data_IF_909398745629
#
_entry.id   IF_909398745629
#
_cell.length_a   1.000
_cell.length_b   1.000
_cell.length_c   1.000
_cell.angle_alpha   90.00
_cell.angle_beta   90.00
_cell.angle_gamma   90.00
#
_symmetry.space_group_name_H-M   'P 1'
#
loop_
_entity.id
_entity.type
_entity.pdbx_description
1 polymer ?
#
# COMPACT_ATOMS: atom_id res chain seq x y z
N UNK A 1 19.40 -11.17 12.77
CA UNK A 1 19.19 -12.12 13.02
C UNK A 1 19.78 -12.23 14.35
N UNK A 2 19.44 -13.23 15.45
CA UNK A 2 20.29 -13.84 16.85
C UNK A 2 20.88 -14.90 16.78
N UNK A 3 22.28 -15.34 17.21
CA UNK A 3 22.65 -16.23 17.57
C UNK A 3 22.28 -16.99 18.46
N UNK A 4 21.94 -18.29 17.54
CA UNK A 4 21.68 -19.44 18.85
C UNK A 4 22.55 -19.84 19.76
N UNK A 5 23.65 -20.02 20.02
CA UNK A 5 24.76 -20.10 20.99
C UNK A 5 24.79 -18.99 21.89
N UNK A 6 25.09 -17.84 21.80
CA UNK A 6 25.18 -16.58 22.27
C UNK A 6 24.01 -15.18 22.55
N UNK A 7 22.82 -15.19 22.11
CA UNK A 7 21.63 -14.57 21.88
C UNK A 7 22.02 -13.20 21.53
N UNK A 8 23.44 -12.90 21.06
CA UNK A 8 23.85 -11.92 20.51
C UNK A 8 23.04 -11.48 18.80
N UNK A 9 23.06 -10.24 18.28
CA UNK A 9 22.95 -9.66 16.98
C UNK A 9 23.90 -10.12 16.07
N UNK A 10 24.03 -10.63 15.00
CA UNK A 10 24.41 -11.14 13.96
C UNK A 10 24.16 -10.51 12.39
N UNK A 11 25.18 -10.47 11.62
CA UNK A 11 25.24 -9.97 10.54
C UNK A 11 24.83 -10.98 9.12
N UNK A 12 23.64 -11.31 8.74
CA UNK A 12 22.97 -11.86 7.91
C UNK A 12 24.13 -12.35 7.14
N UNK A 13 25.28 -11.63 6.63
CA UNK A 13 26.32 -11.73 5.72
C UNK A 13 27.29 -13.31 6.43
N UNK A 14 27.89 -12.90 7.71
CA UNK A 14 28.53 -13.41 8.17
C UNK A 14 28.44 -15.05 8.11
N UNK A 15 29.14 -15.65 7.96
CA UNK A 15 29.14 -17.47 8.36
C UNK A 15 29.27 -17.73 9.80
N UNK A 16 30.19 -17.07 10.80
CA UNK A 16 30.43 -17.13 11.78
C UNK A 16 29.99 -16.43 12.59
N UNK A 17 29.18 -16.15 14.02
CA UNK A 17 29.02 -15.11 14.87
C UNK A 17 30.37 -14.18 15.21
N UNK A 18 30.19 -13.40 15.46
CA UNK A 18 31.49 -11.94 16.01
C UNK A 18 31.66 -12.13 17.36
N UNK A 19 30.57 -12.66 18.07
CA UNK A 19 30.80 -12.99 19.79
C UNK A 19 31.62 -14.54 19.95
N UNK A 20 30.58 -15.50 19.36
CA UNK A 20 31.02 -16.44 20.11
C UNK A 20 31.56 -17.90 19.02
N UNK A 21 32.27 -17.29 17.49
CA UNK A 21 32.69 -18.17 16.85
C UNK A 21 32.03 -19.21 16.49
N UNK A 22 30.52 -19.60 16.77
CA UNK A 22 29.90 -20.54 16.29
C UNK A 22 29.54 -20.51 14.80
N UNK A 23 29.50 -21.48 13.92
CA UNK A 23 28.82 -21.43 12.84
C UNK A 23 27.37 -21.05 12.93
N UNK A 24 27.32 -20.25 11.76
CA UNK A 24 25.95 -20.18 11.54
C UNK A 24 25.32 -20.23 10.73
N UNK A 25 25.70 -20.67 9.51
CA UNK A 25 25.40 -21.19 7.99
C UNK A 25 25.86 -22.88 7.89
N UNK A 26 25.03 -23.50 7.22
CA UNK A 26 25.01 -24.68 7.02
C UNK A 26 24.97 -24.68 5.27
N UNK A 27 25.32 -25.88 4.53
CA UNK A 27 25.35 -25.83 3.01
C UNK A 27 24.22 -26.68 3.20
N UNK A 28 23.09 -26.45 2.06
CA UNK A 28 21.75 -26.55 2.26
C UNK A 28 21.54 -27.51 1.44
N UNK A 29 21.07 -28.96 1.54
CA UNK A 29 20.85 -30.15 0.55
C UNK A 29 20.37 -29.92 -0.72
N UNK A 30 19.08 -29.35 -0.71
CA UNK A 30 18.59 -28.90 -1.67
C UNK A 30 18.68 -27.80 -2.64
N UNK A 31 19.23 -27.14 -1.91
CA UNK A 31 20.14 -26.22 -3.50
C UNK A 31 21.82 -25.84 -3.50
N UNK A 32 22.43 -26.48 -2.24
CA UNK A 32 23.94 -26.45 -2.41
C UNK A 32 24.11 -25.40 -1.72
N UNK A 33 23.53 -24.06 -1.56
CA UNK A 33 24.33 -22.41 -0.95
C UNK A 33 24.33 -22.94 0.62
N UNK A 34 25.16 -21.96 0.93
CA UNK A 34 24.92 -21.49 2.84
C UNK A 34 24.22 -20.96 2.98
N UNK A 35 23.28 -21.22 3.82
CA UNK A 35 21.99 -21.26 4.26
C UNK A 35 22.14 -21.14 5.94
N UNK A 36 21.09 -20.06 6.69
CA UNK A 36 21.10 -19.95 8.21
C UNK A 36 21.27 -21.87 8.53
N UNK A 37 21.52 -22.10 9.64
CA UNK A 37 20.96 -23.36 10.54
C UNK A 37 19.88 -23.34 10.91
N UNK A 38 19.30 -24.47 10.94
CA UNK A 38 18.10 -24.71 11.38
C UNK A 38 16.80 -23.91 10.91
N UNK A 39 16.78 -23.45 9.86
CA UNK A 39 15.31 -23.29 8.61
C UNK A 39 15.04 -24.49 8.59
N UNK A 40 13.79 -24.11 8.52
CA UNK A 40 12.67 -25.49 7.83
C UNK A 40 12.75 -26.01 6.22
N UNK A 41 13.33 -24.62 5.93
CA UNK A 41 12.67 -24.68 4.55
C UNK A 41 14.47 -24.03 3.72
N UNK A 42 14.39 -24.23 2.42
CA UNK A 42 15.32 -23.40 2.00
C UNK A 42 15.51 -22.47 1.57
N UNK A 43 15.80 -20.85 2.12
CA UNK A 43 15.65 -19.55 1.65
C UNK A 43 15.62 -19.67 0.18
N UNK A 44 16.73 -19.73 -0.78
CA UNK A 44 16.61 -20.07 -1.92
C UNK A 44 15.56 -20.52 -2.74
N UNK A 45 15.16 -21.63 -2.72
CA UNK A 45 14.14 -21.88 -3.33
C UNK A 45 12.89 -20.83 -2.94
N UNK A 46 12.54 -20.90 -1.71
CA UNK A 46 11.84 -20.20 -1.25
C UNK A 46 11.36 -18.83 -2.13
N UNK A 47 12.61 -18.10 -2.09
CA UNK A 47 13.11 -16.49 -2.70
C UNK A 47 12.51 -16.83 -4.32
N UNK A 48 12.91 -18.05 -4.46
CA UNK A 48 12.39 -18.35 -6.21
C UNK A 48 10.92 -18.60 -6.42
N UNK A 49 10.21 -19.33 -5.75
CA UNK A 49 8.82 -19.27 -5.13
C UNK A 49 8.18 -17.90 -5.27
N UNK A 50 8.96 -17.96 -4.31
CA UNK A 50 8.20 -15.92 -4.41
C UNK A 50 8.30 -15.31 -5.74
N UNK A 51 9.39 -15.28 -6.30
CA UNK A 51 9.66 -14.48 -7.74
C UNK A 51 8.96 -15.15 -8.76
N UNK A 52 8.26 -16.33 -8.56
CA UNK A 52 7.80 -16.86 -9.78
C UNK A 52 6.19 -16.30 -9.30
N UNK A 53 5.72 -16.53 -8.37
CA UNK A 53 4.75 -16.02 -7.64
C UNK A 53 4.50 -14.73 -7.91
N UNK A 54 5.23 -13.64 -7.90
CA UNK A 54 5.10 -12.53 -7.49
C UNK A 54 4.71 -11.87 -9.48
N UNK A 55 5.44 -13.03 -10.13
CA UNK A 55 5.56 -12.43 -11.95
C UNK A 55 4.18 -13.20 -12.36
N UNK A 56 3.79 -14.60 -11.85
CA UNK A 56 2.68 -15.02 -11.99
C UNK A 56 1.24 -13.50 -11.36
N UNK A 57 1.27 -13.67 -10.74
CA UNK A 57 0.36 -12.81 -9.70
C UNK A 57 0.47 -11.38 -10.90
N UNK A 58 1.65 -10.23 -11.05
CA UNK A 58 1.73 -9.40 -11.92
C UNK A 58 1.10 -9.53 -13.28
N UNK A 59 1.27 -10.40 -14.25
CA UNK A 59 1.35 -11.35 -15.59
C UNK A 59 -0.54 -11.60 -15.29
N UNK A 60 -1.20 -11.61 -14.64
CA UNK A 60 -2.59 -11.86 -14.54
C UNK A 60 -3.33 -11.01 -13.60
N UNK A 61 -3.06 -10.22 -12.86
CA UNK A 61 -3.58 -8.91 -12.27
C UNK A 61 -3.51 -8.08 -13.24
N UNK A 62 -4.51 -7.86 -13.81
CA UNK A 62 -4.58 -6.08 -14.45
C UNK A 62 -3.87 -5.30 -13.85
N UNK A 63 -2.78 -4.62 -14.35
CA UNK A 63 -1.61 -3.59 -13.98
C UNK A 63 -3.19 -2.33 -13.51
N UNK A 64 -3.28 -2.31 -12.05
CA UNK A 64 -3.76 -0.57 -11.79
C UNK A 64 -3.94 -0.20 -12.88
N UNK A 65 -5.14 0.64 -12.95
CA UNK A 65 -4.86 1.93 -13.89
C UNK A 65 -4.34 2.63 -12.85
N UNK A 66 -3.15 3.29 -13.21
CA UNK A 66 -1.87 4.19 -12.77
C UNK A 66 -2.50 5.27 -12.09
N UNK A 67 -3.36 4.38 -11.07
CA UNK A 67 -3.79 5.95 -10.43
C UNK A 67 -4.47 6.96 -11.62
N UNK A 68 -5.43 6.42 -11.99
CA UNK A 68 -6.17 7.00 -13.64
C UNK A 68 -5.99 8.78 -13.03
N UNK A 69 -5.12 9.09 -13.76
CA UNK A 69 -4.28 10.71 -13.24
C UNK A 69 -5.53 11.32 -13.37
N UNK A 70 -6.71 11.20 -14.30
CA UNK A 70 -7.83 12.20 -14.14
C UNK A 70 -8.43 11.84 -12.68
N UNK A 71 -8.89 11.14 -11.95
CA UNK A 71 -9.31 10.77 -10.89
C UNK A 71 -8.69 12.19 -9.47
N UNK A 72 -6.97 11.68 -9.49
CA UNK A 72 -6.27 12.61 -8.35
C UNK A 72 -6.65 13.95 -8.89
N UNK A 73 -6.29 14.21 -10.28
CA UNK A 73 -6.11 15.63 -10.98
C UNK A 73 -7.56 15.68 -10.98
N UNK A 74 -8.81 15.43 -10.85
CA UNK A 74 -9.62 15.88 -11.09
C UNK A 74 -10.06 16.37 -9.56
N UNK A 75 -9.64 15.47 -8.12
CA UNK A 75 -9.80 16.25 -6.53
C UNK A 75 -8.50 17.23 -6.52
N UNK A 76 -7.89 16.98 -6.97
CA UNK A 76 -6.85 17.98 -7.21
C UNK A 76 -7.36 20.02 -7.73
N UNK A 77 -8.02 19.59 -8.75
CA UNK A 77 -8.67 20.49 -9.46
C UNK A 77 -10.16 21.24 -8.40
N UNK A 78 -10.85 20.07 -7.62
CA UNK A 78 -11.97 20.38 -6.82
C UNK A 78 -11.34 20.91 -5.32
N UNK A 79 -10.12 20.67 -5.14
CA UNK A 79 -9.42 21.19 -3.84
C UNK A 79 -9.01 22.93 -4.42
N UNK A 80 -8.22 23.09 -5.61
CA UNK A 80 -8.17 24.50 -6.09
C UNK A 80 -9.37 25.10 -6.15
N UNK A 81 -10.79 24.74 -6.65
CA UNK A 81 -11.46 25.74 -7.16
C UNK A 81 -11.83 26.31 -5.46
N UNK A 82 -11.61 25.18 -4.22
CA UNK A 82 -12.65 25.52 -3.06
C UNK A 82 -11.83 26.50 -2.37
N UNK A 83 -10.02 26.43 -2.68
CA UNK A 83 -9.26 27.51 -1.89
C UNK A 83 -9.65 28.77 -3.26
N UNK A 84 -10.21 29.26 -3.79
CA UNK A 84 -9.99 30.48 -4.73
C UNK A 84 -11.46 30.90 -4.26
N UNK A 85 -12.17 29.93 -3.92
CA UNK A 85 -14.11 30.28 -3.72
C UNK A 85 -13.69 30.95 -1.79
N UNK A 86 -13.05 30.59 -1.30
CA UNK A 86 -12.87 30.52 0.04
C UNK A 86 -11.83 32.07 0.24
N UNK A 87 -10.69 32.23 -0.64
CA UNK A 87 -10.16 33.35 -0.76
C UNK A 87 -11.28 34.54 -1.06
N UNK A 88 -12.26 34.26 -2.18
CA UNK A 88 -12.73 35.16 -2.93
C UNK A 88 -14.05 35.79 -1.53
N UNK A 89 -14.41 34.39 -0.84
CA UNK A 89 -15.25 34.63 0.15
C UNK A 89 -14.75 35.61 1.33
N UNK A 90 -13.54 35.49 1.96
CA UNK A 90 -12.44 36.11 2.79
C UNK A 90 -12.87 37.93 2.50
N UNK A 91 -12.44 38.03 1.20
CA UNK A 91 -12.43 39.29 0.51
C UNK A 91 -13.43 39.89 0.75
N UNK A 92 -14.62 39.29 0.18
CA UNK A 92 -16.33 40.10 0.18
C UNK A 92 -16.40 40.17 1.83
N UNK A 93 -16.25 39.49 2.64
CA UNK A 93 -16.26 39.64 4.04
C UNK A 93 -15.22 40.70 4.24
N UNK A 94 -14.55 40.95 4.17
CA UNK A 94 -13.37 42.25 4.36
C UNK A 94 -14.20 43.79 4.00
N UNK A 95 -14.47 43.40 2.77
CA UNK A 95 -15.43 44.86 2.14
C UNK A 95 -16.87 44.60 2.71
N UNK A 96 -17.09 43.96 3.16
CA UNK A 96 -18.33 44.13 4.08
C UNK A 96 -18.11 44.41 5.27
N UNK A 97 -17.09 44.23 6.10
CA UNK A 97 -17.02 45.13 7.39
C UNK A 97 -16.57 46.63 7.31
N UNK A 98 -15.91 47.04 5.81
CA UNK A 98 -15.80 48.34 5.51
C UNK A 98 -17.41 49.62 5.38
N UNK A 99 -17.41 48.52 5.10
CA UNK A 99 -18.96 49.12 4.71
C UNK A 99 -19.46 49.67 3.30
N UNK A 100 -18.39 48.83 2.64
CA UNK A 100 -18.37 49.30 0.72
C UNK A 100 -19.21 48.10 0.12
N UNK A 101 -19.77 47.32 1.06
CA UNK A 101 -20.85 46.40 0.22
C UNK A 101 -22.06 46.42 1.30
N UNK A 102 -23.34 46.58 0.52
CA UNK A 102 -24.61 46.57 1.00
C UNK A 102 -25.18 45.38 1.92
N UNK A 103 -26.21 45.64 2.88
CA UNK A 103 -26.50 43.98 2.96
C UNK A 103 -27.12 42.78 2.00
N UNK A 104 -27.22 43.26 0.88
CA UNK A 104 -27.66 42.37 -0.16
C UNK A 104 -26.86 41.31 -0.83
N UNK A 105 -25.38 41.54 -0.53
CA UNK A 105 -24.67 40.49 -0.89
C UNK A 105 -23.86 39.37 0.06
N UNK A 106 -23.95 39.55 1.14
CA UNK A 106 -23.43 38.87 2.07
C UNK A 106 -24.14 37.62 2.54
N UNK A 107 -25.55 37.49 2.43
CA UNK A 107 -26.69 36.22 2.41
C UNK A 107 -26.21 35.01 1.29
N UNK A 108 -25.97 36.07 -0.13
CA UNK A 108 -25.49 34.95 -0.95
C UNK A 108 -24.16 34.44 -0.60
N UNK A 109 -23.68 35.36 -0.83
CA UNK A 109 -22.18 34.94 -0.46
C UNK A 109 -21.75 33.47 0.66
N UNK A 110 -22.34 33.74 2.20
CA UNK A 110 -22.45 32.48 2.58
C UNK A 110 -23.40 31.57 2.27
N UNK A 111 -24.54 31.37 1.47
CA UNK A 111 -24.82 30.67 1.25
C UNK A 111 -24.86 29.76 -0.43
N UNK A 112 -23.90 30.47 -0.94
CA UNK A 112 -22.74 29.74 -1.56
C UNK A 112 -21.76 29.08 -1.14
N UNK A 113 -21.30 29.32 0.15
CA UNK A 113 -19.82 28.48 0.98
C UNK A 113 -20.56 27.39 1.46
N UNK A 114 -21.78 27.47 1.85
CA UNK A 114 -22.30 26.20 2.72
C UNK A 114 -22.76 25.33 1.56
N UNK A 115 -23.19 25.55 0.11
CA UNK A 115 -23.98 24.64 -0.49
C UNK A 115 -22.10 24.08 -1.32
N UNK A 116 -21.21 24.70 -1.87
CA UNK A 116 -20.28 24.33 -1.96
C UNK A 116 -19.60 23.83 -1.21
N UNK A 117 -19.56 23.82 0.22
CA UNK A 117 -19.42 22.97 1.33
C UNK A 117 -19.62 21.02 1.28
N UNK A 118 -20.69 21.45 0.90
CA UNK A 118 -22.12 20.52 1.03
C UNK A 118 -21.91 19.30 -0.63
N UNK A 119 -21.73 19.81 -1.31
CA UNK A 119 -20.97 19.33 -2.54
C UNK A 119 -19.78 18.88 -2.99
N UNK A 120 -18.77 19.35 -1.97
CA UNK A 120 -18.01 18.67 -2.27
C UNK A 120 -17.59 18.18 -1.21
N UNK A 121 -18.51 17.98 -0.39
CA UNK A 121 -18.57 16.82 0.66
C UNK A 121 -18.70 15.60 0.27
N UNK A 122 -20.50 16.10 -0.68
CA UNK A 122 -20.46 14.37 -1.52
C UNK A 122 -19.45 14.08 -2.48
N UNK A 123 -19.23 14.69 -2.58
CA UNK A 123 -17.86 14.50 -4.50
C UNK A 123 -16.90 13.95 -3.48
N UNK A 124 -16.30 14.08 -2.28
CA UNK A 124 -15.35 13.62 -1.66
C UNK A 124 -15.88 11.91 -1.54
N UNK A 125 -17.13 11.91 -0.78
CA UNK A 125 -17.28 10.35 -0.20
C UNK A 125 -17.65 9.89 -1.35
N UNK A 126 -17.98 10.40 -2.49
CA UNK A 126 -18.87 9.34 -3.93
C UNK A 126 -17.04 8.89 -3.70
N UNK A 127 -15.91 9.66 -4.26
CA UNK A 127 -14.39 9.29 -4.41
C UNK A 127 -14.32 8.28 -3.84
N UNK A 128 -13.99 8.46 -2.39
CA UNK A 128 -13.45 7.82 -1.31
C UNK A 128 -14.06 6.37 -1.52
N UNK A 129 -15.79 6.12 -1.75
CA UNK A 129 -16.54 5.12 -1.86
C UNK A 129 -16.16 3.92 -3.45
N UNK A 130 -15.67 4.77 -4.21
CA UNK A 130 -15.26 4.44 -5.43
C UNK A 130 -13.84 3.53 -5.15
N UNK A 131 -12.89 4.67 -4.37
CA UNK A 131 -11.28 3.99 -4.41
C UNK A 131 -11.57 2.57 -3.21
N UNK A 132 -12.37 2.76 -2.22
CA UNK A 132 -12.86 1.50 -1.37
C UNK A 132 -13.31 0.28 -2.22
N UNK A 133 -14.34 0.50 -3.26
CA UNK A 133 -14.66 -0.44 -4.02
C UNK A 133 -13.53 -1.54 -4.74
N UNK A 134 -13.06 -0.67 -5.39
CA UNK A 134 -12.04 -0.92 -6.06
C UNK A 134 -10.75 -1.51 -5.23
N UNK A 135 -10.17 -0.98 -4.10
CA UNK A 135 -9.73 -1.58 -3.61
C UNK A 135 -9.66 -3.28 -2.63
N UNK A 136 -11.01 -3.36 -2.51
CA UNK A 136 -11.71 -4.64 -2.16
C UNK A 136 -11.91 -5.69 -3.33
N UNK A 137 -12.23 -5.51 -4.59
CA UNK A 137 -12.07 -5.90 -5.50
C UNK A 137 -11.12 -6.17 -6.12
N UNK A 138 -9.91 -5.44 -5.96
CA UNK A 138 -8.12 -6.03 -6.42
C UNK A 138 -7.51 -6.89 -5.06
N UNK A 139 -7.90 -7.04 -4.04
CA UNK A 139 -7.75 -7.71 -2.72
C UNK A 139 -8.46 -9.19 -3.60
N UNK A 140 -9.47 -8.78 -3.78
CA UNK A 140 -10.50 -10.61 -3.78
C UNK A 140 -9.29 -10.92 -5.54
N UNK A 141 -9.41 -10.25 -6.53
CA UNK A 141 -8.84 -10.67 -7.47
C UNK A 141 -7.08 -11.09 -7.22
N UNK A 142 -7.22 -10.59 -6.41
CA UNK A 142 -4.96 -10.87 -6.06
C UNK A 142 -5.23 -12.19 -5.09
N UNK A 143 -6.19 -12.36 -4.34
CA UNK A 143 -6.15 -13.61 -3.33
C UNK A 143 -6.80 -15.00 -4.36
N UNK A 144 -7.86 -14.91 -5.34
CA UNK A 144 -7.89 -15.68 -6.48
C UNK A 144 -7.04 -16.35 -7.48
N UNK A 145 -6.49 -15.20 -7.70
CA UNK A 145 -4.94 -15.30 -8.36
C UNK A 145 -4.23 -15.83 -7.79
N UNK A 146 -3.77 -15.77 -6.50
CA UNK A 146 -2.76 -16.57 -5.63
C UNK A 146 -3.05 -17.90 -5.58
N UNK A 147 -4.48 -17.98 -5.17
CA UNK A 147 -5.01 -19.50 -5.21
C UNK A 147 -4.47 -19.99 -6.46
N UNK A 148 -5.46 -20.00 -7.43
CA UNK A 148 -5.49 -20.08 -8.95
C UNK A 148 -3.98 -20.70 -8.86
N UNK A 149 -2.60 -20.20 -8.88
CA UNK A 149 -1.28 -20.35 -8.39
C UNK A 149 -0.98 -21.61 -7.34
N UNK A 150 -1.27 -21.57 -6.58
CA UNK A 150 -1.28 -22.71 -5.83
C UNK A 150 -2.08 -23.78 -6.49
N UNK A 151 -3.01 -24.03 -6.81
CA UNK A 151 -3.74 -24.84 -7.41
C UNK A 151 -2.72 -25.47 -8.47
N UNK A 152 -2.19 -24.75 -9.20
CA UNK A 152 -1.54 -24.92 -10.36
C UNK A 152 -0.08 -25.87 -10.26
N UNK A 153 0.09 -25.47 -8.86
CA UNK A 153 2.10 -25.57 -8.16
C UNK A 153 1.89 -26.16 -7.38
N UNK A 154 1.21 -27.36 -6.37
CA UNK A 154 0.93 -27.88 -5.13
C UNK A 154 2.12 -28.41 -4.45
N UNK A 155 3.24 -28.58 -5.24
CA UNK A 155 4.58 -28.30 -4.66
C UNK A 155 5.45 -27.48 -3.90
N UNK A 156 4.45 -25.94 -4.81
CA UNK A 156 4.91 -24.91 -3.74
C UNK A 156 4.47 -24.04 -2.96
N UNK A 157 2.81 -24.90 -2.75
CA UNK A 157 2.10 -24.22 -1.79
C UNK A 157 2.28 -24.99 -0.25
N UNK A 158 2.81 -26.30 -0.61
CA UNK A 158 3.20 -27.20 0.35
C UNK A 158 4.49 -26.31 1.39
N UNK A 159 5.64 -26.36 0.21
CA UNK A 159 6.49 -25.31 0.82
C UNK A 159 6.40 -24.20 1.70
N UNK A 160 5.74 -23.10 0.52
CA UNK A 160 4.85 -22.34 1.47
C UNK A 160 4.27 -22.26 2.92
N UNK A 161 3.23 -23.31 3.03
CA UNK A 161 3.32 -23.75 4.23
C UNK A 161 3.75 -24.10 5.44
N UNK A 162 4.72 -24.81 5.19
CA UNK A 162 6.03 -25.85 6.00
C UNK A 162 6.79 -24.34 6.43
N UNK A 163 7.04 -22.92 5.44
CA UNK A 163 7.52 -21.98 6.01
C UNK A 163 6.50 -20.99 6.99
N UNK A 164 5.38 -20.99 7.18
CA UNK A 164 4.05 -20.43 7.68
C UNK A 164 4.05 -20.76 9.05
N UNK A 165 3.99 -22.37 8.84
CA UNK A 165 3.92 -22.72 10.51
C UNK A 165 5.27 -22.57 11.20
N UNK A 166 6.47 -22.37 11.05
CA UNK A 166 7.66 -21.92 11.87
C UNK A 166 7.82 -21.21 12.24
N UNK A 167 7.24 -19.93 11.78
CA UNK A 167 7.35 -18.31 12.22
C UNK A 167 7.18 -17.76 13.87
#
# INVERSE_FOLDING_TARGET
MICRNCNNPIDNDSLFCKHCGAMQKEKCPECGEMELIGHPVCETLLKKIRREKWKFISDHTEKFPSSDSGLATFLAFLIAVQVVIAIIAGIILILYFLGWVKDFIFPYALWATIFFGIESWLSYKAAMRYLEGNEKKMTEDRIKTEDKFLAENPEYAEILKKAEEKK
#
